data_IF_057138195436
#
_entry.id   IF_057138195436
#
_cell.length_a   1.000
_cell.length_b   1.000
_cell.length_c   1.000
_cell.angle_alpha   90.00
_cell.angle_beta   90.00
_cell.angle_gamma   90.00
#
_symmetry.space_group_name_H-M   'P 1'
#
loop_
_entity.id
_entity.type
_entity.pdbx_description
1 polymer ?
#
# COMPACT_ATOMS: atom_id res chain seq x y z
N UNK A 1 -9.04 -7.84 -2.67
CA UNK A 1 -7.42 -8.60 -3.46
C UNK A 1 -6.97 -9.77 -3.08
N UNK A 2 -7.90 -10.99 -3.17
CA UNK A 2 -7.38 -12.42 -2.87
C UNK A 2 -6.28 -12.82 -3.00
N UNK A 3 -5.40 -12.55 -3.72
CA UNK A 3 -4.17 -12.91 -4.24
C UNK A 3 -2.87 -12.79 -3.18
N UNK A 4 -3.18 -11.47 -2.34
CA UNK A 4 -1.95 -11.28 -1.39
C UNK A 4 -2.39 -11.55 -0.39
N UNK A 5 -3.22 -12.26 -0.44
CA UNK A 5 -3.63 -13.03 1.13
C UNK A 5 -3.69 -14.53 1.19
N UNK A 6 -3.04 -15.30 0.25
CA UNK A 6 -3.18 -16.74 -0.01
C UNK A 6 -4.43 -17.35 -0.27
N UNK A 7 -4.45 -18.56 -0.56
CA UNK A 7 -5.62 -19.06 -1.23
C UNK A 7 -5.90 -20.36 -0.08
N UNK A 8 -7.10 -21.04 -0.58
CA UNK A 8 -7.61 -22.08 0.46
C UNK A 8 -7.40 -22.08 1.54
N UNK A 9 -7.31 -23.16 2.29
CA UNK A 9 -7.67 -23.51 4.07
C UNK A 9 -6.73 -22.88 4.69
N UNK A 10 -5.35 -22.41 4.32
CA UNK A 10 -4.82 -20.89 4.87
C UNK A 10 -4.82 -19.75 4.34
N UNK A 11 -5.85 -19.42 4.18
CA UNK A 11 -6.12 -18.07 3.93
C UNK A 11 -6.03 -17.25 4.76
N UNK A 12 -5.48 -15.60 5.04
CA UNK A 12 -5.17 -15.11 5.30
C UNK A 12 -6.78 -14.32 6.38
N UNK A 13 -7.14 -15.10 7.48
CA UNK A 13 -8.11 -14.91 8.58
C UNK A 13 -8.49 -13.29 8.66
N UNK A 14 -7.60 -12.36 8.25
CA UNK A 14 -7.50 -11.23 8.70
C UNK A 14 -7.57 -10.43 7.51
N UNK A 15 -7.68 -10.52 6.34
CA UNK A 15 -7.82 -10.23 5.23
C UNK A 15 -9.06 -8.79 5.17
N UNK A 16 -9.89 -9.64 5.48
CA UNK A 16 -11.62 -8.24 5.74
C UNK A 16 -10.94 -7.48 6.72
N UNK A 17 -10.40 -7.57 7.78
CA UNK A 17 -9.99 -6.20 9.12
C UNK A 17 -9.10 -5.59 8.25
N UNK A 18 -7.71 -6.38 7.80
CA UNK A 18 -6.92 -5.44 6.73
C UNK A 18 -7.65 -4.80 5.58
N UNK A 19 -8.25 -5.14 4.97
CA UNK A 19 -9.00 -4.22 3.72
C UNK A 19 -9.86 -2.98 4.02
N UNK A 20 -10.48 -3.15 5.66
CA UNK A 20 -11.37 -2.15 6.35
C UNK A 20 -10.34 -1.21 6.94
N UNK A 21 -9.19 -1.75 7.20
CA UNK A 21 -8.46 -1.09 7.92
C UNK A 21 -7.85 0.01 7.29
N UNK A 22 -7.27 -0.85 6.25
CA UNK A 22 -6.73 -0.21 4.74
C UNK A 22 -7.58 0.94 4.07
N UNK A 23 -8.43 1.05 3.70
CA UNK A 23 -9.30 1.44 3.19
C UNK A 23 -9.90 2.93 4.15
N UNK A 24 -10.02 2.50 5.54
CA UNK A 24 -10.07 4.14 5.97
C UNK A 24 -8.96 4.44 6.27
N UNK A 25 -7.80 3.85 6.60
CA UNK A 25 -6.50 4.95 6.83
C UNK A 25 -6.03 5.53 5.12
N UNK A 26 -6.20 5.35 3.98
CA UNK A 26 -6.32 6.14 3.11
C UNK A 26 -7.34 6.84 2.67
N UNK A 27 -8.60 6.72 3.29
CA UNK A 27 -9.60 7.74 2.97
C UNK A 27 -9.25 8.80 3.52
N UNK A 28 -9.01 8.47 5.03
CA UNK A 28 -8.62 9.48 6.26
C UNK A 28 -7.19 10.51 5.61
N UNK A 29 -6.34 9.84 5.23
CA UNK A 29 -5.05 10.50 4.86
C UNK A 29 -5.22 11.18 3.66
N UNK A 30 -6.22 10.84 2.56
CA UNK A 30 -6.52 11.47 1.30
C UNK A 30 -7.68 12.79 1.91
N UNK A 31 -8.50 12.42 2.90
CA UNK A 31 -9.35 13.55 3.41
C UNK A 31 -8.30 15.09 3.91
N UNK A 32 -7.68 14.78 4.86
CA UNK A 32 -6.67 15.28 5.61
C UNK A 32 -5.58 16.17 4.66
N UNK A 33 -4.97 15.65 4.04
CA UNK A 33 -3.58 16.02 3.33
C UNK A 33 -3.52 15.87 1.59
N UNK A 34 -3.19 16.69 0.79
CA UNK A 34 -2.78 16.91 -0.13
C UNK A 34 -1.46 16.39 -0.36
N UNK A 35 -1.23 15.17 -1.36
CA UNK A 35 -0.38 14.66 -1.87
C UNK A 35 0.17 14.81 -3.06
N UNK A 36 1.27 15.26 -3.02
CA UNK A 36 2.47 15.70 -4.47
C UNK A 36 3.44 14.87 -4.41
N UNK A 37 4.08 14.89 -5.69
CA UNK A 37 5.58 14.85 -5.62
C UNK A 37 6.26 15.47 -5.59
N UNK A 38 7.36 15.36 -4.74
CA UNK A 38 8.64 15.77 -4.38
C UNK A 38 8.89 16.55 -5.61
N UNK A 39 9.35 18.04 -6.12
CA UNK A 39 10.20 18.61 -7.08
C UNK A 39 11.50 18.87 -6.35
N UNK A 40 12.23 18.90 -7.32
CA UNK A 40 13.31 19.10 -7.66
C UNK A 40 13.99 20.32 -7.91
N UNK A 41 15.71 20.98 -7.48
CA UNK A 41 16.04 22.54 -7.63
C UNK A 41 15.15 23.24 -9.01
N UNK A 42 14.94 22.02 -10.39
CA UNK A 42 14.46 22.63 -11.86
C UNK A 42 12.93 22.74 -11.73
N UNK A 43 12.07 22.07 -10.47
CA UNK A 43 10.89 21.76 -10.63
C UNK A 43 10.47 20.42 -11.57
N UNK A 44 11.43 19.86 -11.62
CA UNK A 44 11.23 18.44 -12.34
C UNK A 44 10.41 17.25 -10.79
N UNK A 45 9.67 16.64 -11.14
CA UNK A 45 9.22 15.33 -10.52
C UNK A 45 10.51 14.37 -10.07
N UNK A 46 10.58 14.35 -8.73
CA UNK A 46 11.64 13.32 -8.53
C UNK A 46 11.05 11.72 -8.62
N UNK A 47 11.72 10.90 -9.43
CA UNK A 47 10.79 9.71 -9.57
C UNK A 47 11.15 8.88 -8.25
N UNK A 48 9.84 8.38 -7.56
CA UNK A 48 10.04 7.17 -6.37
C UNK A 48 10.57 5.85 -6.51
N UNK A 49 11.41 5.92 -6.36
CA UNK A 49 12.42 4.17 -6.38
C UNK A 49 11.77 3.36 -5.22
N UNK A 50 10.74 2.17 -5.34
CA UNK A 50 10.43 1.58 -4.43
C UNK A 50 11.83 0.42 -3.93
N UNK A 51 12.04 0.86 -2.48
CA UNK A 51 12.98 -0.12 -1.99
C UNK A 51 12.15 -1.00 -0.92
N UNK A 52 12.10 -2.44 -2.16
CA UNK A 52 11.31 -3.46 -1.42
C UNK A 52 12.24 -4.27 -0.59
N UNK A 53 12.25 -4.46 0.98
CA UNK A 53 12.45 -5.66 0.92
C UNK A 53 12.43 -6.99 0.77
N UNK A 54 13.12 -7.93 1.03
CA UNK A 54 12.44 -9.19 0.78
C UNK A 54 12.02 -9.68 1.34
N UNK A 55 10.70 -9.71 1.27
CA UNK A 55 9.37 -10.48 1.36
C UNK A 55 8.82 -12.08 1.18
N UNK A 56 9.27 -13.31 1.72
CA UNK A 56 8.25 -14.39 1.23
C UNK A 56 6.61 -14.15 1.40
N UNK A 57 6.88 -13.97 -0.51
CA UNK A 57 5.09 -14.72 -1.06
C UNK A 57 5.34 -15.92 -0.47
N UNK A 58 3.99 -16.43 0.06
CA UNK A 58 3.88 -17.44 0.82
C UNK A 58 3.08 -18.15 -0.63
N UNK A 59 3.66 -18.87 -1.53
CA UNK A 59 3.30 -19.76 -2.10
C UNK A 59 2.62 -20.96 -1.49
#
# INVERSE_FOLDING_TARGET
>A
MPLGFGWGRRICVGQHLAEAALWIAITSFLATFSIQKILDEHGEEIPVVPKFSTGLIMF
#
